data_IF_388433519833
#
_entry.id   IF_388433519833
#
_cell.length_a   1.000
_cell.length_b   1.000
_cell.length_c   1.000
_cell.angle_alpha   90.00
_cell.angle_beta   90.00
_cell.angle_gamma   90.00
#
_symmetry.space_group_name_H-M   'P 1'
#
loop_
_entity.id
_entity.type
_entity.pdbx_description
1 polymer ?
#
# COMPACT_ATOMS: atom_id res chain seq x y z
N UNK A 1 -6.99 -3.38 -12.60
CA UNK A 1 -5.94 -3.26 -11.61
C UNK A 1 -4.86 -4.48 -11.98
N UNK A 2 -3.84 -3.96 -12.51
CA UNK A 2 -2.70 -4.36 -12.50
C UNK A 2 -2.39 -5.58 -11.85
N UNK A 3 -1.52 -6.69 -12.71
CA UNK A 3 -1.12 -7.53 -11.71
C UNK A 3 -0.08 -7.41 -10.85
N UNK A 4 0.66 -6.90 -10.82
CA UNK A 4 2.13 -5.97 -9.90
C UNK A 4 0.70 -5.46 -8.45
N UNK A 5 -0.21 -4.69 -8.71
CA UNK A 5 -0.75 -3.78 -7.78
C UNK A 5 -1.24 -5.03 -6.83
N UNK A 6 -2.06 -6.50 -7.87
CA UNK A 6 -2.67 -7.16 -7.13
C UNK A 6 -1.78 -8.16 -6.28
N UNK A 7 -0.85 -8.42 -6.74
CA UNK A 7 0.62 -9.01 -5.81
C UNK A 7 1.33 -8.77 -4.69
N UNK A 8 1.04 -7.01 -4.68
CA UNK A 8 1.64 -6.27 -3.63
C UNK A 8 0.48 -6.23 -2.46
N UNK A 9 -0.90 -6.30 -3.00
CA UNK A 9 -2.16 -6.19 -1.74
C UNK A 9 -1.81 -7.69 -1.43
N UNK A 10 -1.95 -8.75 -2.33
CA UNK A 10 -2.19 -9.71 -1.76
C UNK A 10 -0.77 -10.18 -0.52
N UNK A 11 0.49 -9.57 -0.74
CA UNK A 11 1.46 -9.85 0.35
C UNK A 11 1.44 -8.98 1.38
N UNK A 12 0.80 -8.12 1.35
CA UNK A 12 0.57 -7.13 2.53
C UNK A 12 -0.36 -7.80 3.07
N UNK A 13 -2.07 -8.35 2.64
CA UNK A 13 -2.52 -9.64 3.62
C UNK A 13 -1.82 -10.70 3.99
N UNK A 14 -0.59 -11.20 3.55
CA UNK A 14 -0.16 -12.67 4.03
C UNK A 14 0.75 -12.09 5.43
N UNK A 15 1.25 -10.59 5.41
CA UNK A 15 2.00 -10.52 6.27
C UNK A 15 0.91 -9.71 7.34
N UNK A 16 -0.51 -9.75 7.37
CA UNK A 16 -1.56 -9.42 8.27
C UNK A 16 -1.85 -7.78 8.81
N UNK A 17 -1.64 -6.90 6.95
CA UNK A 17 -1.73 -5.40 7.10
C UNK A 17 -2.85 -5.39 7.47
N UNK A 18 -3.07 -4.51 8.17
CA UNK A 18 -4.57 -3.68 8.68
C UNK A 18 -5.20 -2.67 8.03
N UNK A 19 -6.37 -2.45 7.59
CA UNK A 19 -7.04 -1.75 7.29
C UNK A 19 -6.40 -0.87 6.25
N UNK A 20 -6.65 -2.16 4.90
CA UNK A 20 -5.70 -1.81 3.78
C UNK A 20 -6.98 -1.05 2.97
N UNK A 21 -6.63 0.13 2.24
CA UNK A 21 -7.48 0.81 1.20
C UNK A 21 -6.63 0.94 0.08
N UNK A 22 -7.18 0.79 -1.39
CA UNK A 22 -6.38 1.31 -2.72
C UNK A 22 -7.29 2.71 -3.21
N UNK A 23 -6.19 3.65 -3.62
CA UNK A 23 -7.09 4.94 -4.06
C UNK A 23 -6.66 4.89 -5.71
N UNK A 24 -8.20 5.58 -6.39
CA UNK A 24 -7.59 5.57 -7.85
C UNK A 24 -6.85 7.14 -7.60
N UNK A 25 -5.93 6.90 -7.61
CA UNK A 25 -4.85 8.77 -8.29
C UNK A 25 -5.07 8.86 -9.67
N UNK A 26 -5.73 7.97 -10.75
CA UNK A 26 -6.27 9.03 -12.02
C UNK A 26 -7.02 10.36 -11.73
N UNK A 27 -5.95 11.33 -12.41
CA UNK A 27 -7.24 12.18 -12.37
C UNK A 27 -6.54 13.52 -11.16
N UNK A 28 -6.17 12.68 -10.25
CA UNK A 28 -6.24 13.47 -8.87
C UNK A 28 -4.35 13.96 -8.83
N UNK A 29 -3.29 12.87 -9.52
CA UNK A 29 -2.07 12.45 -9.37
C UNK A 29 -1.26 12.61 -10.85
N UNK A 30 -0.32 13.22 -11.06
CA UNK A 30 0.24 12.59 -12.53
C UNK A 30 1.26 11.72 -12.09
N UNK A 31 1.81 11.48 -11.10
CA UNK A 31 2.80 10.57 -11.21
C UNK A 31 2.78 9.54 -10.41
N UNK A 32 1.61 8.77 -10.38
CA UNK A 32 1.06 7.46 -10.20
C UNK A 32 -0.24 6.97 -10.03
N UNK A 33 -0.62 5.88 -10.42
CA UNK A 33 -2.29 5.46 -10.79
C UNK A 33 -2.96 5.29 -9.40
N UNK A 34 -2.43 4.91 -8.44
CA UNK A 34 -2.89 4.00 -7.15
C UNK A 34 -2.32 4.18 -6.07
N UNK A 35 -2.29 4.30 -5.12
CA UNK A 35 -2.03 4.58 -3.82
C UNK A 35 -2.39 3.15 -2.80
N UNK A 36 -1.50 2.56 -2.20
CA UNK A 36 -2.44 1.51 -1.15
C UNK A 36 -1.45 2.15 -0.40
N UNK A 37 -2.59 2.09 0.86
CA UNK A 37 -2.27 2.41 2.14
C UNK A 37 -2.89 1.31 3.23
N UNK A 38 -1.98 0.97 4.20
CA UNK A 38 -2.55 0.30 5.12
C UNK A 38 -1.97 0.67 6.31
N UNK A 39 -1.87 -0.25 7.56
CA UNK A 39 -1.28 -0.50 9.00
C UNK A 39 -0.80 -1.58 9.21
N UNK A 40 0.48 -0.97 10.47
CA UNK A 40 0.47 -2.41 11.40
C UNK A 40 0.37 -2.20 12.46
N UNK A 41 0.74 -2.90 13.53
CA UNK A 41 0.24 -2.81 15.00
C UNK A 41 1.50 -2.51 15.63
N UNK A 42 3.00 -2.47 14.91
CA UNK A 42 3.73 -1.93 15.47
C UNK A 42 4.88 -1.52 14.17
N UNK A 43 6.43 -0.93 14.67
CA UNK A 43 7.74 -1.12 14.00
C UNK A 43 7.70 -2.24 12.96
N UNK A 44 8.21 -3.12 13.74
CA UNK A 44 8.47 -4.52 13.21
C UNK A 44 7.23 -5.11 12.67
N UNK A 45 6.15 -4.55 13.05
CA UNK A 45 4.91 -5.42 11.97
C UNK A 45 4.93 -4.55 10.34
N UNK A 46 5.07 -3.15 10.23
CA UNK A 46 5.37 -2.32 9.16
C UNK A 46 6.62 -2.86 8.74
N UNK A 47 7.64 -3.48 9.03
CA UNK A 47 8.56 -3.73 8.42
C UNK A 47 8.68 -5.11 7.57
N UNK A 48 8.10 -5.88 8.16
CA UNK A 48 7.41 -7.31 7.99
C UNK A 48 6.51 -6.93 6.59
N UNK A 49 5.69 -6.39 6.60
CA UNK A 49 4.45 -6.28 5.43
C UNK A 49 5.31 -5.35 4.15
N UNK A 50 6.27 -4.53 4.85
CA UNK A 50 7.56 -4.40 3.48
C UNK A 50 8.41 -5.33 2.88
N UNK A 51 8.87 -6.02 3.78
CA UNK A 51 9.67 -7.39 3.50
C UNK A 51 8.19 -8.51 2.39
N UNK A 52 7.53 -8.16 3.04
CA UNK A 52 6.31 -9.21 1.90
C UNK A 52 6.14 -9.21 0.76
N UNK A 53 5.94 -7.67 0.77
CA UNK A 53 6.20 -6.89 -0.44
C UNK A 53 6.88 -7.08 -1.70
N UNK A 54 8.45 -6.55 -0.70
CA UNK A 54 9.65 -6.39 -1.69
C UNK A 54 10.05 -8.03 -2.24
N UNK A 55 9.91 -9.10 -1.40
CA UNK A 55 10.11 -10.71 -2.19
C UNK A 55 9.07 -10.89 -2.95
N UNK A 56 7.76 -10.64 -2.53
CA UNK A 56 7.02 -11.13 -3.80
C UNK A 56 6.79 -10.70 -5.01
N UNK A 57 7.14 -9.17 -5.26
CA UNK A 57 7.68 -8.74 -6.36
C UNK A 57 8.37 -8.55 -7.14
N UNK A 58 9.53 -9.05 -6.41
CA UNK A 58 11.01 -9.09 -6.90
C UNK A 58 11.02 -10.81 -7.26
N UNK A 59 10.25 -11.50 -7.09
CA UNK A 59 10.11 -13.10 -7.98
C UNK A 59 9.43 -12.67 -9.38
N UNK A 60 8.54 -11.74 -9.30
CA UNK A 60 7.93 -11.21 -10.53
C UNK A 60 8.43 -10.36 -11.59
N UNK A 61 10.43 -10.03 -11.05
CA UNK A 61 11.06 -9.25 -11.74
C UNK A 61 10.47 -7.82 -11.72
N UNK A 62 10.23 -7.33 -10.33
CA UNK A 62 9.81 -6.14 -10.13
C UNK A 62 10.47 -5.45 -8.83
N UNK A 63 11.50 -4.62 -8.69
CA UNK A 63 11.70 -3.38 -7.73
C UNK A 63 10.97 -2.44 -7.53
N UNK A 64 10.94 -2.02 -6.70
CA UNK A 64 10.49 -0.19 -6.05
C UNK A 64 11.60 0.39 -6.70
N UNK A 65 11.16 1.82 -7.55
CA UNK A 65 12.04 2.59 -7.75
C UNK A 65 12.58 3.29 -6.74
N UNK A 66 11.58 3.14 -5.07
CA UNK A 66 12.35 4.13 -3.85
C UNK A 66 11.59 3.24 -2.96
N UNK A 67 12.70 3.36 -2.09
CA UNK A 67 11.91 2.67 -0.45
C UNK A 67 12.44 3.34 0.61
N UNK A 68 11.34 4.25 1.32
CA UNK A 68 11.91 5.74 2.26
C UNK A 68 11.22 5.12 3.55
N UNK A 69 12.10 5.45 4.56
CA UNK A 69 11.21 5.50 6.08
C UNK A 69 11.32 3.70 6.56
N UNK A 70 12.01 2.77 6.01
CA UNK A 70 12.35 1.39 6.86
C UNK A 70 12.70 1.58 8.27
N UNK A 71 13.70 2.36 8.22
CA UNK A 71 14.36 2.39 9.17
C UNK A 71 13.99 3.03 10.41
N UNK A 72 13.26 3.94 10.82
CA UNK A 72 12.05 4.15 11.52
C UNK A 72 10.77 3.50 11.74
N UNK A 73 10.25 2.98 10.74
CA UNK A 73 9.06 2.14 10.30
C UNK A 73 7.90 2.74 11.03
N UNK A 74 7.78 4.02 11.11
CA UNK A 74 6.44 4.50 11.79
C UNK A 74 5.59 4.68 10.15
N UNK A 75 6.40 5.11 8.81
CA UNK A 75 5.74 5.03 7.74
C UNK A 75 6.89 4.99 6.99
N UNK A 76 6.49 3.83 6.22
CA UNK A 76 7.58 2.83 5.32
C UNK A 76 6.62 3.45 3.48
N UNK A 77 7.35 4.15 2.89
CA UNK A 77 6.94 4.31 1.81
C UNK A 77 7.65 3.51 0.34
N UNK A 78 6.85 3.17 -0.51
CA UNK A 78 7.30 1.60 -1.69
C UNK A 78 6.93 2.59 -2.60
N UNK A 79 7.83 2.78 -3.72
CA UNK A 79 7.28 3.63 -4.83
C UNK A 79 7.86 2.38 -5.74
N UNK A 80 6.51 2.10 -6.55
CA UNK A 80 6.53 1.08 -7.74
C UNK A 80 6.27 1.68 -9.38
N UNK A 81 6.38 3.32 -9.11
CA UNK A 81 6.07 4.10 -10.41
C UNK A 81 4.27 3.67 -10.29
N UNK A 82 3.51 2.56 -11.21
CA UNK A 82 2.24 2.83 -11.43
C UNK A 82 1.51 3.02 -9.98
N UNK A 83 2.16 2.72 -8.37
CA UNK A 83 1.49 2.62 -7.25
C UNK A 83 2.58 2.55 -6.00
N UNK A 84 2.23 3.24 -5.27
CA UNK A 84 2.90 3.90 -4.51
C UNK A 84 2.09 3.00 -2.88
N UNK A 85 3.12 2.36 -2.50
CA UNK A 85 2.16 1.44 -0.99
C UNK A 85 3.24 2.63 0.27
N UNK A 86 1.79 2.74 1.10
CA UNK A 86 2.15 3.51 2.46
C UNK A 86 1.71 2.54 3.29
N UNK A 87 2.90 2.27 4.43
CA UNK A 87 2.42 1.54 5.31
C UNK A 87 2.85 2.30 6.69
N UNK A 88 2.20 2.65 7.46
CA UNK A 88 2.14 3.30 8.70
C UNK A 88 1.97 2.52 10.14
N UNK A 89 2.52 2.74 11.20
CA UNK A 89 2.03 2.30 12.41
C UNK A 89 0.77 2.88 12.68
N UNK A 90 -0.45 2.27 13.07
CA UNK A 90 -1.86 2.95 13.37
C UNK A 90 -2.01 4.26 13.89
N UNK A 91 -0.83 4.28 14.93
CA UNK A 91 -0.79 6.07 15.64
C UNK A 91 -0.83 6.83 14.45
N UNK A 92 0.59 6.79 13.74
CA UNK A 92 1.12 7.46 12.65
C UNK A 92 0.15 7.78 11.44
N UNK A 93 -1.02 6.81 10.95
CA UNK A 93 -1.49 6.89 9.99
C UNK A 93 -2.51 7.83 10.09
N UNK A 94 -3.59 8.14 11.78
CA UNK A 94 -4.19 8.99 12.14
C UNK A 94 -3.53 10.56 12.30
N UNK A 95 -2.35 10.10 12.36
CA UNK A 95 -1.66 11.59 12.93
C UNK A 95 -1.17 12.74 11.54
N UNK A 96 -1.02 11.62 10.40
CA UNK A 96 -0.50 11.79 9.17
C UNK A 96 -1.75 12.09 8.21
N UNK A 97 -2.45 11.58 8.18
CA UNK A 97 -4.26 11.05 7.57
C UNK A 97 -4.28 11.70 6.25
N UNK A 98 -3.06 11.09 5.34
CA UNK A 98 -3.04 10.84 4.23
C UNK A 98 -4.37 11.20 3.24
N UNK A 99 -5.06 9.66 3.22
CA UNK A 99 -6.57 9.81 3.20
C UNK A 99 -7.50 11.35 2.91
N UNK A 100 -7.30 11.91 3.75
CA UNK A 100 -7.90 13.12 3.88
C UNK A 100 -7.39 14.37 2.98
N UNK A 101 -6.72 14.03 2.27
CA UNK A 101 -5.74 14.91 1.27
C UNK A 101 -6.38 14.09 -0.42
N UNK A 102 -6.65 13.26 0.27
CA UNK A 102 -7.36 12.76 -1.53
C UNK A 102 -8.15 12.24 -1.29
N UNK A 103 -9.11 12.76 -0.10
CA UNK A 103 -10.52 12.16 -0.23
C UNK A 103 -11.46 11.73 -1.10
N UNK A 104 -11.31 12.84 -1.67
CA UNK A 104 -12.04 12.75 -3.42
C UNK A 104 -11.69 11.68 -4.63
N UNK A 105 -11.01 11.21 -4.28
CA UNK A 105 -10.63 9.79 -4.78
C UNK A 105 -11.07 8.46 -4.94
N UNK A 106 -11.73 8.08 -5.42
CA UNK A 106 -12.31 6.78 -5.12
C UNK A 106 -11.27 5.77 -4.46
N UNK A 107 -11.51 4.91 -3.83
CA UNK A 107 -11.25 3.86 -3.03
C UNK A 107 -11.86 2.70 -2.82
N UNK A 108 -11.49 1.36 -2.68
CA UNK A 108 -11.67 0.16 -2.14
C UNK A 108 -10.92 -0.14 -0.79
N UNK A 109 -11.90 -0.58 0.11
CA UNK A 109 -11.43 -1.20 1.40
C UNK A 109 -11.45 -2.34 1.33
N UNK A 110 -10.42 -2.96 1.62
CA UNK A 110 -9.71 -4.65 1.50
C UNK A 110 -9.84 -5.29 2.83
N UNK A 111 -10.89 -6.18 2.63
CA UNK A 111 -11.10 -6.81 4.09
C UNK A 111 -9.72 -7.64 4.65
N UNK A 112 -9.46 -8.03 5.53
CA UNK A 112 -8.45 -8.93 5.91
C UNK A 112 -8.84 -10.43 5.05
N UNK A 113 -8.12 -10.94 4.88
CA UNK A 113 -8.43 -12.64 4.28
C UNK A 113 -9.05 -12.41 3.48
N UNK A 114 -9.55 -11.12 2.45
CA UNK A 114 -10.25 -11.54 1.36
C UNK A 114 -9.18 -11.25 0.04
N UNK A 115 -9.53 -12.20 -0.97
CA UNK A 115 -8.82 -11.47 -2.30
C UNK A 115 -9.43 -10.19 -2.35
N UNK A 116 -7.99 -9.72 -3.69
CA UNK A 116 -8.61 -8.25 -4.16
C UNK A 116 -9.40 -8.73 -5.42
N UNK A 117 -10.74 -8.30 -5.53
CA UNK A 117 -11.00 -8.46 -6.79
C UNK A 117 -11.02 -7.67 -7.92
N UNK A 118 -11.62 -7.96 -9.43
CA UNK A 118 -10.97 -6.80 -10.38
C UNK A 118 -12.29 -6.37 -10.64
N UNK A 119 -12.19 -5.12 -9.59
CA UNK A 119 -13.77 -4.20 -9.47
C UNK A 119 -12.75 -2.95 -10.44
N UNK A 120 -13.99 -2.24 -10.78
CA UNK A 120 -14.18 -1.01 -10.81
C UNK A 120 -13.77 -0.28 -9.85
N UNK A 121 -12.60 0.66 -9.95
CA UNK A 121 -12.47 1.76 -8.77
C UNK A 121 -13.12 2.98 -8.91
N UNK A 122 -14.18 2.92 -8.38
CA UNK A 122 -14.78 4.48 -9.10
C UNK A 122 -16.14 4.92 -8.08
#
# INVERSE_FOLDING_TARGET
MTPQLREAIQAAQDRKALDLRVLNMEGCCSFTSNFVICSGTSTRHTQAICDGILERLKKSGHSPAHVEGYSRAEWILMDYFNFIVHIFVERARDFYDLERLWKNAPKITVKEGEGVEDREIG
#
